data_IF_677713871965
#
_entry.id   IF_677713871965
#
_cell.length_a   1.000
_cell.length_b   1.000
_cell.length_c   1.000
_cell.angle_alpha   90.00
_cell.angle_beta   90.00
_cell.angle_gamma   90.00
#
_symmetry.space_group_name_H-M   'P 1'
#
loop_
_entity.id
_entity.type
_entity.pdbx_description
1 polymer ?
#
# COMPACT_ATOMS: atom_id res chain seq x y z
N UNK A 1 9.22 -10.75 -5.37
CA UNK A 1 8.26 -10.31 -5.05
C UNK A 1 8.14 -8.65 -5.69
N UNK A 2 7.37 -8.82 -6.52
CA UNK A 2 6.67 -7.15 -6.98
C UNK A 2 6.46 -6.37 -5.74
N UNK A 3 7.12 -5.08 -5.94
CA UNK A 3 6.53 -4.31 -5.17
C UNK A 3 5.41 -3.65 -5.51
N UNK A 4 5.24 -3.47 -6.57
CA UNK A 4 3.75 -2.70 -7.29
C UNK A 4 4.17 -3.77 -8.94
N UNK A 5 2.24 -3.73 -9.40
CA UNK A 5 1.48 -4.51 -10.25
C UNK A 5 1.06 -3.68 -11.41
N UNK A 6 0.72 -3.61 -12.71
CA UNK A 6 -0.25 -2.66 -13.28
C UNK A 6 -1.39 -3.78 -13.11
N UNK A 7 -2.94 -2.75 -13.29
CA UNK A 7 -4.38 -3.16 -13.39
C UNK A 7 -4.21 -4.07 -14.45
N UNK A 8 -3.53 -3.93 -15.41
CA UNK A 8 -3.37 -4.42 -16.56
C UNK A 8 -3.16 -5.77 -16.33
N UNK A 9 -1.91 -6.18 -15.44
CA UNK A 9 -1.43 -7.29 -14.97
C UNK A 9 -2.26 -8.42 -14.02
N UNK A 10 -2.98 -7.65 -13.56
CA UNK A 10 -3.65 -8.55 -12.10
C UNK A 10 -4.19 -9.81 -12.74
N UNK A 11 -4.59 -9.79 -13.40
CA UNK A 11 -4.89 -11.40 -13.95
C UNK A 11 -4.09 -11.87 -14.73
N UNK A 12 -3.07 -11.91 -15.62
CA UNK A 12 -1.73 -12.39 -15.65
C UNK A 12 -1.38 -13.20 -14.34
N UNK A 13 -1.06 -12.26 -13.01
CA UNK A 13 -0.41 -12.14 -11.98
C UNK A 13 -0.90 -13.26 -11.05
N UNK A 14 -2.61 -13.61 -11.08
CA UNK A 14 -3.38 -14.38 -10.53
C UNK A 14 -3.46 -15.81 -11.01
N UNK A 15 -3.28 -16.11 -12.17
CA UNK A 15 -3.48 -17.07 -13.15
C UNK A 15 -1.90 -17.56 -12.56
N UNK A 16 -0.73 -16.95 -12.62
CA UNK A 16 0.64 -17.15 -12.59
C UNK A 16 0.93 -17.89 -11.31
N UNK A 17 -0.12 -17.08 -10.09
CA UNK A 17 0.37 -17.68 -8.81
C UNK A 17 -0.71 -19.18 -8.51
N UNK A 18 -1.83 -19.13 -9.43
CA UNK A 18 -2.86 -20.51 -9.18
C UNK A 18 -1.76 -21.44 -10.37
N UNK A 19 -0.88 -21.33 -11.15
CA UNK A 19 -0.31 -22.43 -11.63
C UNK A 19 0.98 -22.96 -11.21
N UNK A 20 1.76 -21.73 -10.38
CA UNK A 20 2.83 -21.90 -9.85
C UNK A 20 4.04 -20.73 -10.84
N UNK A 21 3.66 -20.25 -11.81
CA UNK A 21 4.46 -20.09 -13.22
C UNK A 21 4.58 -18.40 -12.88
N UNK A 22 6.02 -18.12 -12.84
CA UNK A 22 6.75 -16.64 -12.61
C UNK A 22 6.75 -16.22 -13.91
N UNK A 23 5.94 -16.05 -15.18
CA UNK A 23 6.11 -15.29 -16.43
C UNK A 23 5.45 -13.88 -16.48
N UNK A 24 5.89 -13.44 -15.54
CA UNK A 24 6.03 -11.57 -15.23
C UNK A 24 6.99 -11.19 -15.56
N UNK A 25 7.16 -10.06 -15.78
CA UNK A 25 8.73 -8.83 -16.44
C UNK A 25 8.83 -8.59 -14.79
N UNK A 26 9.83 -8.83 -14.84
CA UNK A 26 10.79 -8.34 -13.25
C UNK A 26 11.03 -6.81 -13.05
N UNK A 27 10.84 -6.19 -14.30
CA UNK A 27 10.61 -4.22 -13.69
C UNK A 27 8.91 -4.02 -14.21
N UNK A 28 8.57 -3.09 -13.62
CA UNK A 28 7.29 -2.21 -13.97
C UNK A 28 8.22 -1.38 -14.49
N UNK A 29 7.41 -1.01 -15.82
CA UNK A 29 8.20 0.57 -16.50
C UNK A 29 7.76 1.67 -15.84
N UNK A 30 6.49 1.83 -15.24
CA UNK A 30 5.70 2.67 -14.71
C UNK A 30 6.12 3.71 -13.44
N UNK A 31 7.09 3.40 -12.97
CA UNK A 31 7.91 3.93 -11.86
C UNK A 31 9.62 4.32 -11.99
N UNK A 32 10.19 4.76 -11.71
CA UNK A 32 12.02 4.59 -11.75
C UNK A 32 12.31 5.06 -10.03
N UNK A 33 13.24 3.84 -9.39
CA UNK A 33 13.87 4.59 -7.77
C UNK A 33 15.07 5.24 -8.59
N UNK A 34 15.33 6.16 -7.46
CA UNK A 34 16.46 6.99 -7.71
C UNK A 34 16.78 6.96 -5.65
N UNK A 35 17.90 6.38 -5.67
CA UNK A 35 18.91 6.71 -4.32
C UNK A 35 19.47 7.91 -3.94
N UNK A 36 19.13 8.74 -3.39
CA UNK A 36 20.01 9.90 -3.39
C UNK A 36 20.93 10.04 -1.93
N UNK A 37 22.01 10.34 -1.59
CA UNK A 37 22.61 10.57 -0.34
C UNK A 37 22.41 12.04 0.24
N UNK A 38 22.37 12.04 1.19
CA UNK A 38 21.74 13.14 2.06
C UNK A 38 22.77 13.51 2.74
N UNK A 39 23.13 14.51 3.74
CA UNK A 39 24.35 15.00 5.15
C UNK A 39 23.02 15.24 6.01
N UNK A 40 23.45 14.62 7.31
CA UNK A 40 22.34 15.27 8.24
C UNK A 40 23.68 16.78 8.36
N UNK A 41 22.60 17.81 9.11
CA UNK A 41 23.61 19.24 8.90
C UNK A 41 24.09 19.54 9.78
N UNK A 42 24.19 18.87 11.35
CA UNK A 42 25.50 19.23 12.02
C UNK A 42 26.40 18.33 12.35
N UNK A 43 26.20 16.79 12.00
CA UNK A 43 27.30 15.79 12.44
C UNK A 43 27.85 15.83 10.52
N UNK A 44 27.03 15.72 9.34
CA UNK A 44 27.49 15.52 8.49
C UNK A 44 27.41 13.88 8.38
N UNK A 45 27.23 12.82 8.92
CA UNK A 45 26.56 11.79 9.01
C UNK A 45 26.09 11.45 7.44
N UNK A 46 26.40 10.42 6.87
CA UNK A 46 25.43 10.40 5.23
C UNK A 46 24.33 9.81 5.49
N UNK A 47 22.59 9.61 4.96
CA UNK A 47 21.68 8.79 4.97
C UNK A 47 21.22 8.70 3.35
N UNK A 48 20.88 7.56 3.30
CA UNK A 48 19.97 7.32 1.63
C UNK A 48 18.70 6.92 2.10
N UNK A 49 18.54 7.98 0.94
CA UNK A 49 16.73 7.75 0.79
C UNK A 49 16.35 6.93 -0.34
N UNK A 50 15.23 6.64 -0.67
CA UNK A 50 14.99 6.20 -2.00
C UNK A 50 13.97 6.85 -1.70
N UNK A 51 13.87 7.05 -3.16
CA UNK A 51 12.59 8.38 -3.67
C UNK A 51 11.79 7.23 -5.28
N UNK A 52 10.89 7.22 -5.72
CA UNK A 52 9.89 6.70 -6.56
C UNK A 52 9.24 7.82 -7.69
N UNK A 53 9.70 7.83 -8.84
CA UNK A 53 9.32 8.89 -9.68
C UNK A 53 8.40 8.38 -10.86
N UNK A 54 7.30 8.57 -10.77
CA UNK A 54 6.21 7.99 -11.88
C UNK A 54 6.72 8.28 -13.18
N UNK A 55 6.00 7.29 -14.28
CA UNK A 55 6.67 7.56 -15.39
C UNK A 55 5.09 8.43 -16.30
N UNK A 56 5.10 9.15 -17.29
CA UNK A 56 3.57 10.26 -17.37
C UNK A 56 2.67 9.41 -17.36
N UNK A 57 1.50 9.83 -16.61
CA UNK A 57 0.12 8.74 -16.62
C UNK A 57 0.23 7.67 -16.10
N UNK A 58 1.39 7.45 -15.18
CA UNK A 58 1.26 6.62 -14.03
C UNK A 58 1.10 7.13 -12.53
N UNK A 59 0.68 6.53 -11.74
CA UNK A 59 0.68 7.12 -10.06
C UNK A 59 0.23 5.79 -9.39
N UNK A 60 -0.17 6.53 -8.35
CA UNK A 60 -0.70 5.45 -6.91
C UNK A 60 -2.31 5.49 -7.10
N UNK A 61 -2.89 4.41 -6.94
CA UNK A 61 -4.70 4.31 -6.48
C UNK A 61 -4.69 3.90 -5.69
N UNK A 62 -5.69 4.21 -4.64
CA UNK A 62 -6.15 3.33 -3.19
C UNK A 62 -7.71 3.03 -3.80
N UNK A 63 -7.90 1.31 -2.77
CA UNK A 63 -9.72 0.88 -3.23
C UNK A 63 -10.01 1.28 -2.19
N UNK A 64 -11.09 1.73 -2.14
CA UNK A 64 -11.97 2.17 -0.85
C UNK A 64 -13.52 1.39 -0.83
N UNK A 65 -13.53 1.15 0.27
CA UNK A 65 -15.46 0.58 0.17
C UNK A 65 -15.57 1.43 1.31
N UNK A 66 -17.19 2.30 0.91
CA UNK A 66 -17.69 3.22 1.88
C UNK A 66 -19.04 2.45 2.05
N UNK A 67 -19.84 2.46 3.18
CA UNK A 67 -20.95 2.29 3.60
C UNK A 67 -22.03 2.97 3.51
N UNK A 68 -21.79 4.32 2.66
CA UNK A 68 -23.22 5.40 2.58
C UNK A 68 -22.55 5.69 1.22
N UNK A 69 -23.00 6.51 0.62
CA UNK A 69 -22.98 7.27 -0.77
C UNK A 69 -22.60 8.48 -0.50
N UNK A 70 -23.00 9.14 1.01
CA UNK A 70 -22.65 10.17 1.17
C UNK A 70 -21.64 10.84 1.85
N UNK A 71 -20.48 9.17 2.26
CA UNK A 71 -19.13 9.80 2.56
C UNK A 71 -18.53 9.95 1.44
N UNK A 72 -18.70 9.91 0.05
CA UNK A 72 -18.11 10.42 -0.78
C UNK A 72 -17.61 11.80 -1.05
N UNK A 73 -17.87 12.94 -0.35
CA UNK A 73 -17.86 14.43 -0.23
C UNK A 73 -16.78 14.39 0.98
N UNK A 74 -16.96 13.80 1.49
CA UNK A 74 -15.90 13.81 3.21
C UNK A 74 -14.74 13.36 2.35
N UNK A 75 -14.58 12.16 2.00
CA UNK A 75 -13.65 11.15 1.21
C UNK A 75 -12.94 12.12 0.18
N UNK A 76 -13.67 12.63 -0.42
CA UNK A 76 -12.89 13.52 -1.24
C UNK A 76 -12.19 14.76 -0.74
N UNK A 77 -12.90 15.31 0.46
CA UNK A 77 -12.09 16.60 0.91
C UNK A 77 -11.30 15.86 1.50
N UNK A 78 -10.73 14.80 2.12
CA UNK A 78 -9.85 14.08 3.06
C UNK A 78 -9.07 13.21 1.91
N UNK A 79 -8.81 13.45 1.06
CA UNK A 79 -8.13 12.82 -0.21
C UNK A 79 -7.25 14.09 -0.74
N UNK A 80 -8.14 15.57 -0.88
CA UNK A 80 -7.11 16.32 -1.06
C UNK A 80 -6.40 17.29 0.19
N UNK A 81 -6.91 16.62 1.11
CA UNK A 81 -6.06 17.01 2.40
C UNK A 81 -4.53 16.68 2.52
N UNK A 82 -4.67 15.50 2.65
CA UNK A 82 -3.73 13.86 1.72
C UNK A 82 -2.50 14.89 0.89
N UNK A 83 -3.55 15.43 -0.10
CA UNK A 83 -2.29 15.76 -1.26
C UNK A 83 -1.49 16.77 -1.09
N UNK A 84 -2.37 18.11 -0.59
CA UNK A 84 -1.64 18.94 0.25
C UNK A 84 -0.89 18.54 1.44
N UNK A 85 -0.93 17.81 1.87
CA UNK A 85 0.30 17.19 3.04
C UNK A 85 1.21 16.50 2.47
N UNK A 86 1.08 15.45 1.76
CA UNK A 86 1.52 14.73 1.05
C UNK A 86 1.97 13.28 2.20
N UNK A 87 1.98 12.28 0.65
CA UNK A 87 2.00 10.94 1.23
C UNK A 87 3.76 10.22 1.43
N UNK A 88 3.96 9.48 2.49
CA UNK A 88 5.45 9.00 2.62
C UNK A 88 6.42 10.24 3.48
N UNK A 89 7.46 9.80 3.24
CA UNK A 89 8.24 10.11 3.86
C UNK A 89 8.63 11.88 3.32
N UNK A 90 9.77 12.66 3.98
CA UNK A 90 10.15 14.20 3.39
C UNK A 90 9.33 14.65 2.90
N UNK A 91 7.99 14.81 3.71
CA UNK A 91 6.41 15.81 3.68
C UNK A 91 7.31 17.42 3.46
N UNK A 92 7.84 17.82 4.51
CA UNK A 92 8.10 19.02 4.51
C UNK A 92 9.10 19.94 3.82
N UNK A 93 9.47 18.25 2.95
CA UNK A 93 10.77 18.94 1.47
C UNK A 93 9.99 18.94 0.00
N UNK A 94 8.63 18.74 1.09
CA UNK A 94 7.32 18.83 -0.37
C UNK A 94 7.19 17.96 -1.19
N UNK A 95 8.14 16.10 -1.09
CA UNK A 95 7.38 15.20 -1.44
C UNK A 95 6.58 14.87 -1.22
N UNK A 96 5.92 14.05 -1.96
CA UNK A 96 4.67 12.85 -1.96
C UNK A 96 3.37 14.03 -2.32
N UNK A 97 3.51 15.18 -2.26
CA UNK A 97 2.24 15.89 -2.51
C UNK A 97 1.61 15.94 -3.67
N UNK A 98 0.02 15.81 -4.34
CA UNK A 98 -0.60 15.75 -5.34
C UNK A 98 -1.40 16.85 -5.72
N UNK A 99 -1.59 17.27 -6.52
CA UNK A 99 -2.59 18.65 -6.53
C UNK A 99 -3.52 18.29 -7.51
N UNK A 100 -3.59 17.27 -8.39
CA UNK A 100 -4.35 16.83 -9.72
C UNK A 100 -5.61 16.73 -9.44
N UNK A 101 -6.45 16.73 -10.02
CA UNK A 101 -7.97 16.29 -9.62
C UNK A 101 -8.19 14.77 -9.73
N UNK A 102 -8.21 14.45 -8.03
CA UNK A 102 -8.34 13.13 -8.18
C UNK A 102 -9.85 12.37 -9.03
N UNK A 103 -9.21 11.53 -10.06
CA UNK A 103 -10.18 10.85 -10.54
C UNK A 103 -10.64 9.62 -9.87
N UNK A 104 -12.04 9.22 -9.77
CA UNK A 104 -12.25 8.03 -9.07
C UNK A 104 -13.47 7.09 -9.93
N UNK A 105 -13.23 5.71 -9.87
CA UNK A 105 -14.44 4.90 -10.39
C UNK A 105 -14.95 4.15 -9.42
N UNK A 106 -16.17 4.23 -9.86
CA UNK A 106 -16.97 3.41 -8.79
C UNK A 106 -16.91 1.64 -9.57
N UNK A 107 -16.42 0.82 -8.60
CA UNK A 107 -16.45 -0.21 -8.84
C UNK A 107 -17.57 -1.16 -8.25
N UNK A 108 -18.57 -1.61 -9.45
CA UNK A 108 -20.33 -2.62 -9.54
C UNK A 108 -19.81 -3.73 -10.11
N UNK A 109 -19.03 -4.16 -10.99
CA UNK A 109 -18.90 -5.15 -11.71
C UNK A 109 -19.42 -5.30 -13.25
N UNK A 110 -19.89 -4.15 -13.75
CA UNK A 110 -20.45 -3.76 -14.82
C UNK A 110 -19.68 -3.32 -15.65
N UNK A 111 -18.12 -2.65 -15.65
CA UNK A 111 -17.42 -1.73 -16.08
C UNK A 111 -16.71 -2.54 -17.50
N UNK A 112 -16.92 -1.68 -18.33
CA UNK A 112 -16.62 -2.17 -19.68
C UNK A 112 -15.03 -2.67 -20.12
N UNK A 113 -14.68 -2.10 -18.52
CA UNK A 113 -13.13 -2.59 -18.44
C UNK A 113 -12.89 -3.84 -18.18
N UNK A 114 -12.26 -4.65 -18.57
CA UNK A 114 -12.28 -6.17 -17.44
C UNK A 114 -11.39 -6.29 -16.62
N UNK A 115 -10.52 -5.52 -16.66
CA UNK A 115 -9.26 -5.78 -15.45
C UNK A 115 -10.09 -4.77 -13.87
N UNK A 116 -10.63 -3.96 -14.21
CA UNK A 116 -11.56 -3.54 -13.00
C UNK A 116 -12.83 -4.08 -12.76
N UNK A 117 -13.64 -5.07 -13.39
CA UNK A 117 -14.37 -6.13 -13.22
C UNK A 117 -13.88 -7.20 -12.64
N UNK A 118 -12.63 -8.17 -13.24
CA UNK A 118 -12.03 -8.55 -12.53
C UNK A 118 -11.41 -8.12 -11.01
N UNK A 119 -11.04 -7.27 -10.99
CA UNK A 119 -10.74 -6.89 -9.70
C UNK A 119 -12.14 -6.88 -8.56
N UNK A 120 -13.41 -6.27 -9.14
CA UNK A 120 -14.23 -6.72 -8.34
C UNK A 120 -14.75 -7.83 -7.83
N UNK A 121 -14.55 -8.79 -9.03
CA UNK A 121 -15.05 -9.93 -8.53
C UNK A 121 -14.18 -10.57 -7.78
N UNK A 122 -13.11 -10.65 -7.26
CA UNK A 122 -11.93 -10.88 -6.28
C UNK A 122 -12.03 -10.48 -5.37
N UNK A 123 -12.18 -8.90 -5.16
CA UNK A 123 -12.81 -7.75 -4.08
C UNK A 123 -14.16 -8.76 -2.95
N UNK A 124 -14.78 -8.91 -3.84
CA UNK A 124 -16.57 -9.60 -3.55
C UNK A 124 -16.61 -11.07 -3.29
N UNK A 125 -15.48 -11.88 -3.71
CA UNK A 125 -15.32 -12.98 -3.32
C UNK A 125 -15.47 -14.15 -2.09
N UNK A 126 -16.48 -13.54 -1.14
CA UNK A 126 -16.57 -14.51 -0.06
C UNK A 126 -16.82 -15.95 0.40
N UNK A 127 -16.40 -17.02 -1.17
CA UNK A 127 -16.37 -18.34 -0.63
C UNK A 127 -14.53 -18.50 -1.36
N UNK A 128 -13.68 -17.96 -1.53
CA UNK A 128 -12.43 -18.15 -1.53
C UNK A 128 -11.48 -18.74 -0.69
N UNK A 129 -11.25 -19.84 -1.09
CA UNK A 129 -10.29 -20.30 -0.38
C UNK A 129 -8.83 -19.71 0.49
N UNK A 130 -7.93 -18.91 -0.26
CA UNK A 130 -7.30 -18.49 -0.28
C UNK A 130 -7.21 -17.13 -0.51
N UNK A 131 -6.73 -15.75 0.29
CA UNK A 131 -7.06 -14.53 0.38
C UNK A 131 -5.43 -13.80 0.37
N UNK A 132 -5.43 -12.73 -0.58
CA UNK A 132 -4.45 -11.98 -0.53
C UNK A 132 -4.22 -10.42 -0.56
N UNK A 133 -3.40 -10.15 0.86
CA UNK A 133 -3.26 -9.02 1.42
C UNK A 133 -3.04 -8.35 0.10
N UNK A 134 -3.71 -7.03 0.49
CA UNK A 134 -3.56 -6.19 -0.94
C UNK A 134 -1.90 -4.68 -0.68
N UNK A 135 -2.57 -4.82 1.16
CA UNK A 135 -1.73 -4.02 2.04
C UNK A 135 -0.94 -4.88 2.89
N UNK A 136 0.16 -3.90 3.76
CA UNK A 136 0.90 -4.52 4.96
C UNK A 136 -0.79 -4.56 5.99
N UNK A 137 -0.42 -5.98 6.89
CA UNK A 137 -1.45 -5.99 7.83
C UNK A 137 -1.04 -6.45 9.30
N UNK A 138 -1.35 -5.56 9.68
CA UNK A 138 -1.05 -6.03 11.57
C UNK A 138 -2.13 -6.96 12.23
N UNK A 139 -1.90 -8.41 12.46
CA UNK A 139 -2.55 -8.88 12.74
C UNK A 139 -3.62 -8.82 14.27
N UNK A 140 -4.74 -9.09 14.39
CA UNK A 140 -5.60 -8.80 16.01
C UNK A 140 -4.28 -9.78 16.62
N UNK A 141 -4.54 -10.22 17.81
CA UNK A 141 -4.07 -11.16 18.71
C UNK A 141 -4.71 -12.31 18.14
N UNK A 142 -5.76 -12.63 18.22
CA UNK A 142 -6.59 -13.74 17.98
C UNK A 142 -6.45 -14.06 16.18
N UNK A 143 -6.05 -13.37 15.75
CA UNK A 143 -5.45 -13.87 14.43
C UNK A 143 -4.11 -14.13 14.01
N UNK A 144 -3.19 -14.48 15.35
CA UNK A 144 -1.44 -14.51 15.00
C UNK A 144 -1.35 -15.74 14.66
N UNK A 145 -2.43 -16.71 15.09
CA UNK A 145 -2.23 -18.03 14.32
C UNK A 145 -2.15 -18.43 13.09
N UNK A 146 -3.65 -17.39 12.61
CA UNK A 146 -3.80 -18.18 11.40
C UNK A 146 -2.88 -17.60 10.43
N UNK A 147 -2.26 -15.63 10.99
CA UNK A 147 -1.44 -15.17 9.55
C UNK A 147 0.45 -15.81 9.87
N UNK A 148 0.22 -16.50 10.81
CA UNK A 148 1.66 -17.06 10.67
C UNK A 148 1.35 -18.45 10.12
N UNK A 149 0.09 -18.95 9.88
CA UNK A 149 -0.48 -20.39 8.60
C UNK A 149 -0.09 -19.84 7.53
N UNK A 150 -0.04 -18.31 7.04
CA UNK A 150 -0.28 -17.93 5.80
C UNK A 150 1.46 -17.90 5.42
N UNK A 151 1.80 -17.94 3.77
CA UNK A 151 2.61 -17.99 3.24
C UNK A 151 2.80 -16.50 2.48
N UNK A 152 3.65 -15.41 3.63
CA UNK A 152 4.27 -13.92 3.38
C UNK A 152 5.49 -13.88 3.88
N UNK A 153 6.03 -12.86 3.96
CA UNK A 153 6.24 -11.77 4.45
C UNK A 153 6.46 -11.06 5.53
N UNK A 154 7.23 -11.37 6.77
CA UNK A 154 7.06 -10.16 7.67
C UNK A 154 8.03 -9.43 7.42
N UNK A 155 7.29 -7.88 7.71
CA UNK A 155 7.98 -6.67 8.11
C UNK A 155 7.92 -6.45 9.41
N UNK A 156 9.04 -6.04 9.80
CA UNK A 156 9.39 -5.17 11.12
C UNK A 156 9.15 -3.41 10.73
N UNK A 157 7.95 -2.90 11.98
CA UNK A 157 8.37 -1.86 11.57
C UNK A 157 8.62 -1.22 13.29
N UNK A 158 9.55 -0.13 13.14
CA UNK A 158 9.66 0.24 14.05
C UNK A 158 10.37 1.96 13.67
N UNK A 159 10.19 3.19 14.54
CA UNK A 159 10.39 4.25 14.49
C UNK A 159 10.96 5.11 15.57
N UNK A 160 10.80 6.76 15.57
CA UNK A 160 11.05 7.37 16.04
C UNK A 160 9.69 8.14 16.35
N UNK A 161 9.27 8.39 17.37
CA UNK A 161 8.11 9.62 17.53
C UNK A 161 8.61 10.95 18.06
N UNK A 162 7.97 12.24 17.07
CA UNK A 162 8.74 13.40 17.64
C UNK A 162 7.72 13.86 17.75
N UNK A 163 7.07 14.83 18.84
CA UNK A 163 6.24 15.84 19.08
C UNK A 163 6.59 17.18 19.75
N UNK A 164 6.02 18.09 18.88
CA UNK A 164 6.55 19.33 19.78
C UNK A 164 6.48 19.64 21.20
N UNK A 165 7.60 20.05 21.62
CA UNK A 165 7.44 19.88 23.64
C UNK A 165 7.93 18.67 24.00
N UNK A 166 8.92 17.58 22.89
CA UNK A 166 9.70 16.64 23.56
C UNK A 166 11.26 16.98 23.16
N UNK A 167 11.88 16.71 24.41
CA UNK A 167 13.13 16.97 24.49
C UNK A 167 14.26 15.96 23.40
N UNK A 168 13.64 14.80 23.49
CA UNK A 168 14.36 13.94 22.66
C UNK A 168 13.03 12.72 22.14
N UNK A 169 13.76 12.28 20.63
CA UNK A 169 12.59 11.58 20.04
C UNK A 169 12.36 10.17 21.23
N UNK A 170 11.22 9.82 20.94
CA UNK A 170 10.53 8.37 21.43
C UNK A 170 11.05 7.51 20.90
N UNK A 171 11.65 5.84 21.28
CA UNK A 171 11.74 5.31 20.45
C UNK A 171 10.16 4.26 20.28
N UNK A 172 9.36 3.97 19.16
CA UNK A 172 8.11 3.48 18.99
C UNK A 172 8.19 2.40 19.11
N UNK A 173 7.17 1.34 19.77
CA UNK A 173 7.04 0.08 19.55
C UNK A 173 7.34 -0.72 18.62
N UNK A 174 8.19 -1.87 18.80
CA UNK A 174 8.83 -2.55 17.34
C UNK A 174 7.43 -3.45 17.23
N UNK A 175 6.55 -2.96 15.68
CA UNK A 175 5.43 -4.25 15.50
C UNK A 175 6.16 -5.02 14.37
N UNK A 176 5.25 -6.14 14.32
CA UNK A 176 5.67 -6.99 13.05
C UNK A 176 4.30 -7.04 11.91
N UNK A 177 4.51 -6.62 10.72
CA UNK A 177 2.86 -6.95 9.98
C UNK A 177 3.37 -7.75 9.22
N UNK A 178 2.60 -8.46 8.36
CA UNK A 178 2.51 -9.31 7.21
C UNK A 178 2.63 -8.27 5.94
N UNK A 179 3.75 -8.69 5.00
CA UNK A 179 3.66 -7.56 3.25
C UNK A 179 2.52 -7.91 2.91
N UNK A 180 2.34 -6.69 1.67
CA UNK A 180 1.76 -6.70 1.19
C UNK A 180 1.93 -8.00 0.04
N UNK A 181 0.77 -8.69 -0.34
CA UNK A 181 1.09 -9.90 -1.03
C UNK A 181 1.00 -10.75 -0.86
N UNK A 182 1.00 -11.03 0.87
CA UNK A 182 1.13 -12.42 1.77
C UNK A 182 -0.46 -13.22 1.19
N UNK A 183 -0.02 -14.34 1.28
CA UNK A 183 -1.18 -15.71 1.29
C UNK A 183 -1.86 -15.98 2.32
N UNK A 184 -3.12 -15.85 2.45
CA UNK A 184 -3.64 -16.18 3.87
C UNK A 184 -5.18 -17.31 3.52
N UNK A 185 -5.27 -18.38 4.37
CA UNK A 185 -6.13 -19.28 3.97
C UNK A 185 -7.48 -18.80 4.66
N UNK A 186 -7.29 -17.99 5.37
CA UNK A 186 -8.86 -16.98 6.12
C UNK A 186 -8.37 -15.83 6.09
N UNK A 187 -9.75 -14.80 5.76
CA UNK A 187 -9.57 -13.45 6.28
C UNK A 187 -9.86 -12.91 7.15
N UNK A 188 -8.21 -12.09 7.37
CA UNK A 188 -8.09 -11.07 8.47
C UNK A 188 -8.27 -10.21 8.31
N UNK A 189 -9.08 -9.52 9.70
CA UNK A 189 -9.51 -7.78 9.80
C UNK A 189 -8.37 -7.16 9.92
N UNK A 190 -7.40 -7.62 10.81
CA UNK A 190 -6.25 -6.89 11.36
C UNK A 190 -6.70 -5.68 12.45
N UNK A 191 -5.78 -4.84 13.24
CA UNK A 191 -5.64 -3.97 13.46
C UNK A 191 -5.00 -2.77 13.78
N UNK A 192 -5.38 -1.72 14.04
CA UNK A 192 -4.66 -0.80 13.86
C UNK A 192 -3.36 -0.47 15.22
N UNK A 193 -2.26 -0.16 14.92
CA UNK A 193 -1.35 -0.10 15.88
C UNK A 193 -1.72 1.00 16.79
N UNK A 194 -1.38 1.06 17.94
CA UNK A 194 -1.83 2.60 18.87
C UNK A 194 -0.20 3.00 19.58
#
# INVERSE_FOLDING_TARGET
KRAFLRTSELRLYIDACRCGSSSLKDEPDFASSISQVHFNGRERVPYSTGSYFFAPNAGLYIVIRLSQKEDMSWLSTLIHLIGLSGIGGRKSSGMGRFTEEMSYRVLNGTEDNQDAAAMYELLMDTKATQQMSLCSLLPKKEEIEAAARGNGLWIRRSGLSWSEGMESPAKMHTIYMMAAGSCLSNRLEGRIAD
#
